data_IF_930698245911
#
_entry.id   IF_930698245911
#
_cell.length_a   1.000
_cell.length_b   1.000
_cell.length_c   1.000
_cell.angle_alpha   90.00
_cell.angle_beta   90.00
_cell.angle_gamma   90.00
#
_symmetry.space_group_name_H-M   'P 1'
#
loop_
_entity.id
_entity.type
_entity.pdbx_description
1 polymer ?
#
# COMPACT_ATOMS: atom_id res chain seq x y z
N UNK A 1 83.58 -0.79 2.88
CA UNK A 1 82.73 -0.99 4.37
C UNK A 1 81.50 -0.74 4.72
N UNK A 2 80.64 -1.27 4.40
CA UNK A 2 78.91 -1.06 4.28
C UNK A 2 78.78 -1.12 5.60
N UNK A 3 77.74 -0.16 6.48
CA UNK A 3 76.31 -0.36 6.55
C UNK A 3 75.19 0.75 6.21
N UNK A 4 74.11 0.68 5.84
CA UNK A 4 73.17 -0.10 6.06
C UNK A 4 72.16 1.30 6.58
N UNK A 5 71.17 1.60 6.31
CA UNK A 5 69.66 1.37 6.96
C UNK A 5 68.61 2.55 6.10
N UNK A 6 68.04 1.49 5.13
CA UNK A 6 66.31 1.53 4.99
C UNK A 6 65.83 2.42 4.91
N UNK A 7 64.86 3.27 4.06
CA UNK A 7 64.10 4.38 3.93
C UNK A 7 62.98 3.33 3.51
N UNK A 8 61.67 3.44 4.88
CA UNK A 8 60.26 2.32 4.36
C UNK A 8 59.89 3.55 3.51
N UNK A 9 59.15 3.02 2.70
CA UNK A 9 58.22 3.96 1.86
C UNK A 9 57.12 3.21 2.06
N UNK A 10 55.70 3.28 3.04
CA UNK A 10 54.87 2.73 3.32
C UNK A 10 54.14 2.97 2.22
N UNK A 11 53.79 2.48 1.48
CA UNK A 11 53.05 3.04 0.30
C UNK A 11 51.44 2.21 0.96
N UNK A 12 50.71 3.20 0.55
CA UNK A 12 49.30 3.61 1.68
C UNK A 12 48.28 2.85 0.47
N UNK A 13 48.01 1.40 0.47
CA UNK A 13 47.34 1.20 -0.03
C UNK A 13 46.29 0.28 0.66
N UNK A 14 45.32 1.57 0.83
CA UNK A 14 43.81 1.08 1.62
C UNK A 14 43.32 0.06 0.78
N UNK A 15 43.57 -1.37 1.09
CA UNK A 15 42.36 -2.69 0.72
C UNK A 15 41.28 -1.81 0.47
N UNK A 16 41.03 -1.99 -0.92
CA UNK A 16 39.70 -1.82 -1.76
C UNK A 16 38.70 -3.25 -1.03
N UNK A 17 37.44 -2.58 0.48
CA UNK A 17 37.00 -3.46 0.71
C UNK A 17 35.98 -4.10 -0.73
N UNK A 18 36.15 -4.75 -1.08
CA UNK A 18 34.67 -5.88 -1.85
C UNK A 18 33.96 -5.41 -1.79
N UNK A 19 33.00 -4.66 -2.75
CA UNK A 19 32.01 -4.35 -2.98
C UNK A 19 30.96 -6.05 -2.98
N UNK A 20 30.13 -6.37 -2.13
CA UNK A 20 28.99 -6.87 -1.78
C UNK A 20 28.98 -7.53 -3.05
N UNK A 21 29.33 -8.62 -3.94
CA UNK A 21 28.74 -9.14 -4.91
C UNK A 21 26.95 -8.85 -4.95
N UNK A 22 26.48 -8.33 -5.92
CA UNK A 22 25.17 -7.66 -6.25
C UNK A 22 24.20 -9.23 -6.15
N UNK A 23 23.38 -9.16 -5.10
CA UNK A 23 22.16 -10.28 -5.50
C UNK A 23 22.00 -10.36 -6.39
N UNK A 24 22.03 -11.36 -7.31
CA UNK A 24 21.12 -11.82 -8.46
C UNK A 24 19.68 -11.17 -8.03
N UNK A 25 19.36 -10.42 -9.16
CA UNK A 25 18.01 -9.96 -9.46
C UNK A 25 17.02 -11.20 -9.81
N UNK A 26 16.65 -11.88 -8.98
CA UNK A 26 15.43 -12.80 -9.38
C UNK A 26 14.43 -11.98 -10.07
N UNK A 27 14.36 -11.66 -11.66
CA UNK A 27 12.97 -11.42 -12.33
C UNK A 27 11.92 -12.83 -12.49
N UNK A 28 10.70 -12.24 -11.63
CA UNK A 28 9.44 -13.13 -11.78
C UNK A 28 8.86 -13.64 -13.70
N UNK A 29 8.25 -14.58 -13.51
CA UNK A 29 7.74 -14.81 -14.91
C UNK A 29 6.40 -13.89 -14.74
N UNK A 30 5.85 -13.46 -16.00
CA UNK A 30 4.62 -12.46 -15.75
C UNK A 30 3.47 -13.24 -14.81
N UNK A 31 3.04 -14.35 -15.41
CA UNK A 31 2.07 -14.93 -14.56
C UNK A 31 1.93 -14.94 -13.49
N UNK A 32 3.72 -15.28 -12.75
CA UNK A 32 3.62 -14.63 -11.45
C UNK A 32 3.43 -13.09 -10.92
N UNK A 33 3.86 -12.20 -12.09
CA UNK A 33 3.42 -10.67 -11.89
C UNK A 33 1.91 -10.80 -11.44
N UNK A 34 0.93 -11.26 -12.57
CA UNK A 34 -0.85 -10.87 -11.95
C UNK A 34 -1.47 -10.92 -10.87
N UNK A 35 -0.78 -11.63 -9.70
CA UNK A 35 -1.32 -12.02 -8.85
C UNK A 35 -0.69 -11.11 -7.63
N UNK A 36 -0.18 -10.52 -8.38
CA UNK A 36 0.39 -8.99 -7.52
C UNK A 36 -0.34 -7.65 -7.96
N UNK A 37 -1.05 -7.51 -8.69
CA UNK A 37 -1.30 -6.71 -9.43
C UNK A 37 -3.38 -6.50 -9.02
N UNK A 38 -3.18 -5.51 -8.15
CA UNK A 38 -4.36 -4.68 -7.71
C UNK A 38 -5.05 -3.74 -9.08
N UNK A 39 -5.89 -4.26 -10.07
CA UNK A 39 -6.46 -3.50 -11.01
C UNK A 39 -7.70 -2.30 -10.56
N UNK A 40 -7.41 -1.12 -10.96
CA UNK A 40 -7.88 -0.24 -10.17
C UNK A 40 -8.80 0.72 -10.89
N UNK A 41 -9.79 1.25 -10.84
CA UNK A 41 -10.68 2.25 -11.19
C UNK A 41 -11.32 3.14 -10.26
N UNK A 42 -10.49 3.83 -10.09
CA UNK A 42 -11.22 5.58 -8.47
C UNK A 42 -11.01 6.34 -9.38
N UNK A 43 -11.17 6.74 -10.54
CA UNK A 43 -11.82 8.37 -11.17
C UNK A 43 -13.19 8.57 -11.09
N UNK A 44 -13.50 9.80 -10.88
CA UNK A 44 -14.96 10.26 -10.71
C UNK A 44 -16.00 9.72 -11.79
N UNK A 45 -15.10 10.07 -12.83
CA UNK A 45 -15.83 9.68 -14.40
C UNK A 45 -16.06 8.41 -14.61
N UNK A 46 -15.37 7.33 -13.66
CA UNK A 46 -15.69 5.76 -13.93
C UNK A 46 -17.37 5.42 -14.06
N UNK A 47 -17.59 4.95 -14.72
CA UNK A 47 -19.23 4.56 -15.11
C UNK A 47 -19.16 2.96 -15.18
N UNK A 48 -20.47 2.16 -14.97
CA UNK A 48 -20.47 0.83 -14.66
C UNK A 48 -20.03 0.16 -15.80
N UNK A 49 -19.83 0.52 -17.05
CA UNK A 49 -19.35 -0.30 -18.30
C UNK A 49 -18.12 -0.40 -17.86
N UNK A 50 -17.35 0.73 -17.87
CA UNK A 50 -15.70 0.78 -17.33
C UNK A 50 -15.50 -0.10 -16.19
N UNK A 51 -16.24 -0.22 -15.12
CA UNK A 51 -16.19 -1.11 -13.93
C UNK A 51 -16.81 -2.65 -14.51
N UNK A 52 -17.58 -2.97 -15.44
CA UNK A 52 -17.27 -4.19 -15.82
C UNK A 52 -16.49 -4.73 -16.88
N UNK A 53 -16.02 -3.93 -17.60
CA UNK A 53 -14.76 -3.88 -18.46
C UNK A 53 -13.41 -4.41 -17.64
N UNK A 54 -13.22 -3.33 -16.48
CA UNK A 54 -12.19 -4.17 -15.48
C UNK A 54 -12.34 -5.26 -15.05
N UNK A 55 -13.57 -5.52 -14.49
CA UNK A 55 -13.94 -7.28 -13.58
C UNK A 55 -13.67 -7.52 -15.00
N UNK A 56 -13.73 -8.01 -16.22
CA UNK A 56 -13.22 -8.99 -17.33
C UNK A 56 -11.91 -8.96 -17.48
N UNK A 57 -11.41 -7.87 -17.33
CA UNK A 57 -9.80 -8.18 -17.69
C UNK A 57 -8.99 -8.49 -16.51
N UNK A 58 -9.29 -8.25 -15.49
CA UNK A 58 -9.18 -8.87 -13.79
C UNK A 58 -9.10 -10.12 -13.63
N UNK A 59 -10.55 -10.67 -14.41
CA UNK A 59 -10.45 -12.33 -14.55
C UNK A 59 -10.15 -13.00 -15.22
N UNK A 60 -9.68 -12.51 -17.01
CA UNK A 60 -9.15 -13.10 -18.07
C UNK A 60 -7.38 -13.14 -17.65
N UNK A 61 -6.25 -12.12 -16.68
CA UNK A 61 -5.65 -12.31 -16.37
C UNK A 61 -5.41 -12.38 -14.60
N UNK A 62 -6.37 -13.09 -14.02
CA UNK A 62 -6.52 -13.75 -12.85
C UNK A 62 -5.42 -12.67 -12.03
N UNK A 63 -6.40 -11.21 -11.88
CA UNK A 63 -5.38 -10.44 -11.52
C UNK A 63 -5.55 -10.44 -9.65
N UNK A 64 -4.89 -10.16 -8.58
CA UNK A 64 -5.15 -10.32 -7.39
C UNK A 64 -6.25 -9.80 -6.83
N UNK A 65 -6.80 -8.83 -7.14
CA UNK A 65 -7.33 -7.67 -6.39
C UNK A 65 -8.48 -6.69 -7.70
N UNK A 66 -9.57 -6.61 -7.74
CA UNK A 66 -9.99 -5.00 -8.27
C UNK A 66 -10.84 -4.16 -7.04
N UNK A 67 -9.86 -2.88 -7.61
CA UNK A 67 -10.15 -1.97 -6.35
C UNK A 67 -10.99 -0.39 -7.15
N UNK A 68 -12.30 -0.37 -6.25
CA UNK A 68 -12.92 0.70 -7.13
C UNK A 68 -13.57 1.38 -5.62
N UNK A 69 -14.13 2.53 -6.24
CA UNK A 69 -14.94 3.31 -4.91
C UNK A 69 -16.45 2.98 -4.73
N UNK A 70 -16.46 3.20 -2.99
CA UNK A 70 -17.86 2.30 -2.61
C UNK A 70 -18.97 1.74 -3.34
N UNK A 71 -19.47 3.23 -3.96
CA UNK A 71 -20.31 2.98 -5.00
C UNK A 71 -20.60 1.33 -5.95
N UNK A 72 -19.47 1.21 -6.38
CA UNK A 72 -19.65 0.18 -7.27
C UNK A 72 -19.34 -1.22 -6.34
N UNK A 73 -18.82 -1.65 -4.95
CA UNK A 73 -18.64 -2.16 -4.51
C UNK A 73 -19.54 -3.56 -4.64
N UNK A 74 -20.75 -3.45 -4.92
CA UNK A 74 -21.91 -4.28 -4.73
C UNK A 74 -21.96 -4.95 -6.11
N UNK A 75 -21.70 -4.39 -7.55
CA UNK A 75 -21.76 -4.87 -8.82
C UNK A 75 -20.29 -5.73 -9.04
N UNK A 76 -19.46 -4.75 -8.35
CA UNK A 76 -17.85 -5.81 -8.46
C UNK A 76 -18.42 -7.37 -8.02
N UNK A 77 -18.65 -7.54 -6.90
CA UNK A 77 -19.04 -8.55 -6.15
C UNK A 77 -20.04 -9.56 -7.03
N UNK A 78 -20.89 -8.78 -7.15
CA UNK A 78 -21.48 -9.53 -7.87
C UNK A 78 -21.16 -10.34 -9.68
N UNK A 79 -20.15 -9.25 -10.20
CA UNK A 79 -19.48 -9.79 -11.74
C UNK A 79 -18.45 -10.73 -11.29
N UNK A 80 -17.67 -10.26 -9.91
CA UNK A 80 -16.45 -11.27 -9.64
C UNK A 80 -16.39 -12.67 -9.03
N UNK A 81 -18.04 -12.73 -8.90
CA UNK A 81 -18.48 -13.99 -8.55
C UNK A 81 -18.08 -15.64 -8.31
N UNK A 82 -17.52 -16.13 -8.04
CA UNK A 82 -17.14 -17.26 -8.54
C UNK A 82 -15.36 -17.62 -9.04
N UNK A 83 -15.04 -16.13 -9.16
CA UNK A 83 -13.49 -15.96 -9.65
C UNK A 83 -12.59 -15.61 -8.45
N UNK A 84 -10.79 -16.44 -8.53
CA UNK A 84 -9.87 -15.78 -7.79
C UNK A 84 -9.78 -14.15 -7.16
N UNK A 85 -10.35 -13.68 -7.64
CA UNK A 85 -9.99 -11.99 -7.88
C UNK A 85 -11.05 -11.42 -6.29
N UNK A 86 -10.44 -10.98 -5.79
CA UNK A 86 -10.64 -10.29 -4.73
C UNK A 86 -11.49 -9.03 -4.73
N UNK A 87 -12.43 -8.56 -4.00
CA UNK A 87 -13.21 -6.94 -4.46
C UNK A 87 -12.71 -6.62 -3.06
N UNK A 88 -11.50 -5.24 -4.07
CA UNK A 88 -11.58 -3.74 -2.84
C UNK A 88 -11.65 -2.87 -2.96
N UNK A 89 -12.03 -2.09 -1.64
CA UNK A 89 -12.77 -0.83 -1.85
C UNK A 89 -11.46 0.07 -1.49
N UNK A 90 -11.87 1.24 -1.94
CA UNK A 90 -10.95 2.50 -1.32
C UNK A 90 -11.95 3.48 -0.45
N UNK A 91 -11.15 3.33 0.92
CA UNK A 91 -12.07 4.33 1.98
C UNK A 91 -11.74 5.58 2.43
N UNK A 92 -12.20 6.57 2.59
CA UNK A 92 -11.77 8.38 2.95
C UNK A 92 -10.87 8.72 1.83
N UNK A 93 -11.49 7.85 0.47
CA UNK A 93 -10.15 8.17 -0.84
C UNK A 93 -11.06 9.64 -1.42
N UNK A 94 -9.49 10.08 -2.16
CA UNK A 94 -8.52 10.01 -1.94
C UNK A 94 -7.65 10.77 -0.57
N UNK A 95 -8.70 11.69 0.15
CA UNK A 95 -7.99 12.41 1.10
C UNK A 95 -7.87 12.32 2.56
N UNK A 96 -8.73 11.15 2.71
CA UNK A 96 -8.42 10.97 4.63
C UNK A 96 -8.75 11.31 5.35
N UNK A 97 -8.75 12.68 5.26
CA UNK A 97 -9.75 13.78 5.70
C UNK A 97 -11.23 14.14 6.42
N UNK A 98 -11.76 12.63 6.79
CA UNK A 98 -12.74 12.47 7.02
C UNK A 98 -13.05 11.94 8.84
N UNK A 99 -13.84 11.92 9.25
CA UNK A 99 -13.83 11.51 10.68
C UNK A 99 -13.72 9.96 11.04
N UNK A 100 -13.27 9.48 11.86
CA UNK A 100 -12.97 8.33 12.08
C UNK A 100 -14.06 7.49 11.95
N UNK A 101 -15.78 7.48 12.48
CA UNK A 101 -16.56 7.21 11.93
C UNK A 101 -17.38 6.97 10.77
N UNK A 102 -16.98 8.22 10.35
CA UNK A 102 -17.34 8.12 8.90
C UNK A 102 -16.72 6.99 8.49
N UNK A 103 -14.78 6.51 8.46
CA UNK A 103 -14.30 5.62 7.68
C UNK A 103 -14.65 4.26 8.09
N UNK A 104 -15.13 3.99 9.52
CA UNK A 104 -16.05 2.80 9.98
C UNK A 104 -17.29 2.74 9.31
N UNK A 105 -18.34 3.82 9.06
CA UNK A 105 -19.56 3.42 8.21
C UNK A 105 -18.59 3.41 7.00
N UNK A 106 -18.34 3.28 6.12
CA UNK A 106 -18.28 3.44 4.98
C UNK A 106 -17.19 2.17 4.77
N UNK A 107 -16.20 1.14 5.78
CA UNK A 107 -15.69 -0.02 5.33
C UNK A 107 -16.99 -0.94 5.66
N UNK A 108 -18.00 -0.54 6.97
CA UNK A 108 -19.19 -1.56 7.36
C UNK A 108 -20.15 -1.70 6.30
N UNK A 109 -20.28 -0.81 5.42
CA UNK A 109 -20.63 -0.79 4.36
C UNK A 109 -20.41 -1.66 3.29
N UNK A 110 -18.88 -0.99 2.93
CA UNK A 110 -18.33 -1.92 1.84
C UNK A 110 -18.01 -3.69 1.73
N UNK A 111 -18.03 -3.99 3.38
CA UNK A 111 -17.78 -5.22 3.53
C UNK A 111 -19.07 -5.75 3.51
N UNK A 112 -20.35 -4.93 3.69
CA UNK A 112 -21.78 -5.67 3.69
C UNK A 112 -22.44 -6.01 2.27
N UNK A 113 -21.88 -4.99 1.35
CA UNK A 113 -21.45 -4.97 -0.24
C UNK A 113 -20.58 -6.43 -1.07
N UNK A 114 -19.65 -6.52 -0.45
CA UNK A 114 -19.05 -7.90 -0.86
C UNK A 114 -17.74 -7.62 -1.05
N UNK A 115 -17.11 -6.30 -0.46
CA UNK A 115 -15.43 -6.10 -0.31
C UNK A 115 -14.94 -7.04 0.47
N UNK A 116 -13.72 -7.16 -0.09
CA UNK A 116 -12.90 -8.60 1.09
C UNK A 116 -11.59 -7.94 1.53
N UNK A 117 -10.94 -6.68 0.60
CA UNK A 117 -9.78 -5.60 1.61
C UNK A 117 -10.22 -4.60 1.44
N UNK A 118 -9.61 -3.81 2.04
CA UNK A 118 -9.58 -2.45 2.27
C UNK A 118 -8.51 -1.46 1.76
N UNK A 119 -8.38 -0.56 1.42
CA UNK A 119 -7.48 0.22 1.32
C UNK A 119 -7.91 1.91 1.23
N UNK A 120 -7.53 2.32 3.16
CA UNK A 120 -8.00 3.41 3.92
C UNK A 120 -7.27 4.30 3.66
N UNK A 121 -7.39 5.85 3.10
CA UNK A 121 -6.27 6.98 3.27
C UNK A 121 -6.26 7.38 5.02
N UNK A 122 -5.11 7.30 5.36
CA UNK A 122 -4.61 7.79 6.67
C UNK A 122 -5.05 9.36 7.28
N UNK A 123 -4.86 9.70 8.13
CA UNK A 123 -5.70 10.89 8.63
C UNK A 123 -3.54 11.82 8.21
N UNK A 124 -3.73 12.17 7.60
CA UNK A 124 -2.25 12.96 7.08
C UNK A 124 -2.07 14.27 8.01
N UNK A 125 -3.01 15.21 8.00
CA UNK A 125 -3.21 16.03 8.97
C UNK A 125 -2.59 15.55 10.20
N UNK A 126 -3.52 14.85 10.55
CA UNK A 126 -3.53 14.18 12.07
C UNK A 126 -1.66 13.67 12.74
N UNK A 127 -1.52 12.87 11.11
CA UNK A 127 0.18 12.47 11.78
C UNK A 127 1.04 13.87 11.70
N UNK A 128 0.96 15.01 10.72
CA UNK A 128 1.31 16.05 10.31
C UNK A 128 1.54 17.23 11.72
N UNK A 129 0.79 17.23 12.59
CA UNK A 129 0.43 17.70 13.74
C UNK A 129 1.00 16.81 14.80
N UNK A 130 1.39 15.51 14.78
CA UNK A 130 2.07 14.67 15.55
C UNK A 130 1.26 13.78 16.88
N UNK A 131 0.04 14.16 16.20
CA UNK A 131 -1.50 13.42 16.81
C UNK A 131 -1.07 11.47 16.89
N UNK A 132 -0.71 11.16 17.38
CA UNK A 132 -0.13 10.16 16.69
C UNK A 132 -1.26 9.35 17.23
N UNK A 133 -1.77 9.43 18.62
CA UNK A 133 -2.85 8.49 18.99
C UNK A 133 -4.25 8.41 18.16
N UNK A 134 -4.74 9.70 17.70
CA UNK A 134 -5.69 9.71 17.17
C UNK A 134 -5.25 8.77 15.47
N UNK A 135 -4.08 9.27 15.00
CA UNK A 135 -4.24 8.44 13.59
C UNK A 135 -4.06 6.70 14.04
N UNK A 136 -3.39 6.35 15.35
CA UNK A 136 -3.68 4.67 15.43
C UNK A 136 -4.96 4.32 15.84
N UNK A 137 -5.76 5.53 16.68
CA UNK A 137 -7.05 4.98 16.78
C UNK A 137 -7.95 4.70 15.30
N UNK A 138 -7.86 5.73 14.62
CA UNK A 138 -8.67 5.81 13.39
C UNK A 138 -8.42 4.69 12.11
N UNK A 139 -6.51 4.17 12.40
CA UNK A 139 -6.47 3.16 11.48
C UNK A 139 -7.33 1.97 12.18
N UNK A 140 -6.94 1.43 13.94
CA UNK A 140 -7.75 0.47 14.47
C UNK A 140 -8.59 0.33 14.55
N UNK A 141 -9.84 1.53 14.49
CA UNK A 141 -10.99 0.95 14.26
C UNK A 141 -11.61 0.96 12.63
N UNK A 142 -11.18 1.35 11.87
CA UNK A 142 -10.93 0.54 10.55
C UNK A 142 -10.94 -0.76 10.44
N UNK A 143 -9.05 -1.25 11.21
CA UNK A 143 -9.14 -2.72 10.77
C UNK A 143 -10.36 -3.53 11.71
N UNK A 144 -10.68 -2.90 12.88
CA UNK A 144 -11.63 -3.83 13.14
C UNK A 144 -13.25 -4.09 12.59
N UNK A 145 -13.56 -2.97 12.32
CA UNK A 145 -14.72 -2.75 11.09
C UNK A 145 -14.76 -3.63 10.05
N UNK A 146 -13.58 -3.92 9.30
CA UNK A 146 -13.15 -4.70 8.36
C UNK A 146 -13.00 -6.15 8.55
N UNK A 147 -12.78 -6.96 9.70
CA UNK A 147 -12.66 -7.92 10.27
C UNK A 147 -13.53 -8.85 9.57
N UNK A 148 -12.94 -10.02 8.93
CA UNK A 148 -11.94 -10.83 8.95
C UNK A 148 -10.81 -10.63 7.85
N UNK A 149 -11.16 -9.31 7.07
CA UNK A 149 -10.41 -8.85 5.75
C UNK A 149 -9.34 -8.00 6.14
N UNK A 150 -8.33 -7.80 4.98
CA UNK A 150 -7.54 -7.05 5.80
C UNK A 150 -7.36 -5.85 5.08
N UNK A 151 -6.31 -4.98 6.26
CA UNK A 151 -6.97 -3.62 5.39
C UNK A 151 -5.20 -3.17 5.27
N UNK A 152 -5.04 -2.06 4.08
CA UNK A 152 -4.01 -1.76 4.02
C UNK A 152 -4.39 0.12 4.19
N UNK A 153 -3.09 0.79 4.51
CA UNK A 153 -3.21 2.11 5.08
C UNK A 153 -2.50 3.15 3.62
N UNK A 154 -2.88 3.99 3.46
CA UNK A 154 -2.38 5.02 2.25
C UNK A 154 -1.58 5.83 2.83
N UNK A 155 -0.52 5.84 2.67
CA UNK A 155 0.71 6.95 3.93
C UNK A 155 0.25 8.46 2.88
N UNK A 156 0.08 8.23 1.67
CA UNK A 156 0.42 8.86 0.85
C UNK A 156 1.87 10.10 1.02
N UNK A 157 2.62 8.82 0.49
CA UNK A 157 4.48 9.40 0.61
C UNK A 157 5.19 10.32 -0.07
N UNK A 158 4.19 11.09 -1.04
CA UNK A 158 4.68 12.20 -2.01
C UNK A 158 4.69 13.31 -0.79
N UNK A 159 3.44 13.44 0.62
CA UNK A 159 3.33 14.81 1.33
C UNK A 159 4.49 14.31 1.97
N UNK A 160 4.97 13.05 2.61
CA UNK A 160 5.58 12.95 4.12
C UNK A 160 7.30 13.25 3.72
N UNK A 161 7.69 13.63 4.82
CA UNK A 161 9.03 13.04 5.31
C UNK A 161 9.74 11.98 5.48
N UNK A 162 10.98 11.87 5.49
CA UNK A 162 11.29 10.08 5.67
C UNK A 162 11.14 9.77 7.23
N UNK A 163 10.95 10.43 8.20
CA UNK A 163 11.02 10.39 9.60
C UNK A 163 9.15 10.22 9.55
N UNK A 164 8.76 10.76 8.52
CA UNK A 164 7.39 10.84 8.80
C UNK A 164 6.83 9.38 8.41
N UNK A 165 7.58 9.08 7.11
CA UNK A 165 7.04 7.52 6.45
C UNK A 165 7.12 6.40 7.58
N UNK A 166 8.69 6.23 8.16
CA UNK A 166 8.78 5.61 9.22
C UNK A 166 7.53 5.50 10.24
N UNK A 167 7.45 6.56 10.67
CA UNK A 167 6.50 6.55 11.71
C UNK A 167 4.65 6.47 11.62
N UNK A 168 4.54 6.61 10.30
CA UNK A 168 3.15 6.39 9.96
C UNK A 168 3.14 4.48 9.46
N UNK A 169 4.25 4.01 9.16
CA UNK A 169 4.02 2.63 9.11
C UNK A 169 4.21 1.92 10.24
N UNK A 170 5.56 2.46 11.08
CA UNK A 170 4.52 1.82 12.84
C UNK A 170 3.76 1.38 13.28
N UNK A 171 2.82 3.21 13.42
CA UNK A 171 1.64 3.11 13.63
C UNK A 171 1.10 1.87 13.43
N UNK A 172 0.82 2.31 11.48
CA UNK A 172 -0.35 1.40 10.85
C UNK A 172 -0.31 -0.28 11.12
N UNK A 173 0.99 -0.59 11.84
CA UNK A 173 1.92 -1.85 12.09
C UNK A 173 1.05 -1.91 13.24
N UNK A 174 1.21 -1.23 14.63
CA UNK A 174 0.77 -1.18 15.85
C UNK A 174 -1.20 -0.95 15.83
N UNK A 175 -1.73 -0.86 14.89
CA UNK A 175 -2.62 -0.77 14.79
C UNK A 175 -3.45 -1.95 14.27
N UNK A 176 -2.74 -2.74 13.65
CA UNK A 176 -3.23 -3.85 13.16
C UNK A 176 -3.69 -4.38 11.78
N UNK A 177 -3.15 -3.02 11.15
CA UNK A 177 -3.18 -3.03 9.87
C UNK A 177 -2.10 -3.84 8.41
N UNK A 178 -2.32 -4.70 7.74
CA UNK A 178 -2.29 -5.73 7.01
C UNK A 178 -1.10 -5.15 5.81
N UNK A 179 -1.17 -4.13 5.24
CA UNK A 179 -0.06 -3.47 4.62
C UNK A 179 0.12 -2.33 4.80
N UNK A 180 0.92 -1.23 4.59
CA UNK A 180 1.03 -0.02 4.10
C UNK A 180 0.82 0.17 2.48
N UNK A 181 0.56 1.53 2.00
CA UNK A 181 0.61 1.88 0.53
C UNK A 181 1.27 2.97 0.34
N UNK A 182 1.88 3.20 -0.45
CA UNK A 182 2.63 4.32 -0.81
C UNK A 182 1.46 5.74 -0.92
N UNK A 183 0.74 5.46 -2.35
CA UNK A 183 -0.28 6.95 -2.72
C UNK A 183 -1.43 6.26 -3.03
N UNK A 184 -1.85 7.36 -3.44
CA UNK A 184 -3.62 7.31 -3.94
C UNK A 184 -3.58 7.36 -5.52
N UNK A 185 -2.09 8.58 -5.93
CA UNK A 185 -2.66 8.95 -7.46
C UNK A 185 -2.90 9.73 -7.69
N UNK A 186 -3.53 10.72 -6.77
CA UNK A 186 -4.74 12.13 -6.51
C UNK A 186 -3.53 13.48 -6.30
N UNK A 187 -2.28 12.72 -5.12
CA UNK A 187 -0.87 13.92 -4.85
C UNK A 187 -0.31 13.74 -5.78
N UNK A 188 0.39 15.06 -5.55
CA UNK A 188 2.00 15.87 -6.43
C UNK A 188 2.84 16.04 -5.43
#
# INVERSE_FOLDING_TARGET
MVPSRKKSTGKFFRKRSKVPEANHIRLRRIETIARYIDHTLLRPEATPLQIKQLCIEAKEYNFATVFVNPCYIKLVAELLKGSLVNVGCAVAFPIGAVTTKTKVLETEQAISDGANEIDMVMNIGALKSQNYDYVQNDIAQVVNAARPYPVKVILETCLLTDEEKVKAALIAKDAGAKFVKTSTGFST
#
